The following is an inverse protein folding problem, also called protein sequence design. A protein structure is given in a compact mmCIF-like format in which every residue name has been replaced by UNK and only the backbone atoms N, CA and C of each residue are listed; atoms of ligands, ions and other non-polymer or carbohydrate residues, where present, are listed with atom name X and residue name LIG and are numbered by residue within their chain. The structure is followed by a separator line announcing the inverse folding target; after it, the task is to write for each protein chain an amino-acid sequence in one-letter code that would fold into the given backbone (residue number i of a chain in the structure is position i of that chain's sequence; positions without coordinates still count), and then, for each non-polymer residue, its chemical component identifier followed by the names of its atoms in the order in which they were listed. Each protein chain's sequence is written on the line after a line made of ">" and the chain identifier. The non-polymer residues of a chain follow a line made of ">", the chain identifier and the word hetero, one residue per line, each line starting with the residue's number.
data_IF_505412124379
#
_entry.id   IF_505412124379
#
_cell.length_a   1.000
_cell.length_b   1.000
_cell.length_c   1.000
_cell.angle_alpha   90.00
_cell.angle_beta   90.00
_cell.angle_gamma   90.00
#
_symmetry.space_group_name_H-M   'P 1'
#
loop_
_entity.id
_entity.type
_entity.pdbx_description
1 polymer ?
#
# COMPACT_ATOMS: atom_id res chain seq x y z
N UNK A 1 13.97 -9.44 -28.10
CA UNK A 1 14.71 -10.33 -27.72
C UNK A 1 15.22 -10.13 -26.47
N UNK A 2 15.00 -11.30 -25.66
CA UNK A 2 15.19 -11.63 -24.12
C UNK A 2 14.41 -10.25 -23.18
N UNK A 3 13.91 -10.65 -22.60
CA UNK A 3 12.96 -11.91 -21.72
C UNK A 3 13.66 -12.20 -20.49
N UNK A 4 13.40 -11.76 -19.45
CA UNK A 4 13.24 -12.97 -18.18
C UNK A 4 12.21 -12.35 -17.59
N UNK A 5 10.83 -13.25 -17.15
CA UNK A 5 11.08 -14.26 -17.06
C UNK A 5 11.54 -14.64 -14.78
N UNK A 6 10.55 -15.55 -14.40
CA UNK A 6 10.74 -15.72 -13.41
C UNK A 6 10.21 -17.10 -13.50
N UNK A 7 11.51 -17.87 -13.21
CA UNK A 7 11.46 -19.38 -12.43
C UNK A 7 12.51 -20.00 -11.25
N UNK A 8 11.80 -20.84 -10.93
CA UNK A 8 12.17 -21.63 -9.72
C UNK A 8 13.20 -22.60 -9.34
N UNK A 9 13.84 -23.02 -8.00
CA UNK A 9 14.40 -23.94 -7.81
C UNK A 9 14.96 -24.42 -6.25
N UNK A 10 14.73 -25.46 -5.94
CA UNK A 10 14.39 -26.24 -4.81
C UNK A 10 15.97 -26.98 -3.91
N UNK A 11 16.02 -26.91 -2.91
CA UNK A 11 16.40 -27.76 -1.71
C UNK A 11 16.63 -27.54 -0.64
N UNK A 12 16.27 -29.31 0.02
CA UNK A 12 16.41 -29.85 1.33
C UNK A 12 16.66 -29.03 2.40
N UNK A 13 16.57 -29.38 3.90
CA UNK A 13 15.72 -30.80 4.82
C UNK A 13 14.86 -29.91 5.76
N UNK A 14 14.18 -30.74 6.28
CA UNK A 14 13.00 -31.23 7.94
C UNK A 14 13.43 -30.20 8.51
N UNK A 15 12.38 -30.38 9.66
CA UNK A 15 11.73 -30.55 10.68
C UNK A 15 10.25 -30.16 10.95
N UNK A 16 8.94 -30.39 11.10
CA UNK A 16 7.57 -30.45 11.25
C UNK A 16 7.68 -29.61 12.90
N UNK A 17 6.60 -29.01 13.31
CA UNK A 17 5.71 -28.48 14.02
C UNK A 17 4.27 -27.77 13.67
N UNK A 18 3.55 -28.68 14.64
CA UNK A 18 2.19 -28.76 14.27
C UNK A 18 0.83 -27.62 13.76
N UNK A 19 -0.15 -27.90 13.11
CA UNK A 19 -1.11 -27.11 12.97
C UNK A 19 -2.47 -27.49 13.40
N UNK A 20 -2.31 -27.59 14.70
CA UNK A 20 -3.37 -28.29 15.69
C UNK A 20 -4.27 -27.13 16.25
N UNK A 21 -5.54 -27.56 16.52
CA UNK A 21 -6.01 -26.43 17.42
C UNK A 21 -6.69 -27.07 19.03
N UNK A 22 -5.73 -26.03 19.74
CA UNK A 22 -6.31 -26.61 20.87
C UNK A 22 -7.43 -25.65 22.23
N UNK A 23 -8.40 -26.20 22.83
CA UNK A 23 -9.15 -25.48 23.24
C UNK A 23 -8.16 -25.79 25.02
N UNK A 24 -7.48 -24.90 25.91
CA UNK A 24 -7.75 -25.29 27.36
C UNK A 24 -6.50 -26.48 27.71
N UNK A 25 -5.63 -26.59 26.42
CA UNK A 25 -4.62 -27.94 26.43
C UNK A 25 -3.49 -27.11 25.56
N UNK A 26 -2.00 -27.39 25.85
CA UNK A 26 -1.03 -27.25 25.43
C UNK A 26 -0.70 -27.96 24.25
N UNK A 27 -1.14 -29.58 24.19
CA UNK A 27 -0.67 -30.31 23.14
C UNK A 27 -2.13 -30.98 22.25
N UNK A 28 -2.42 -30.12 21.59
CA UNK A 28 -3.43 -29.91 20.79
C UNK A 28 -2.76 -31.52 19.36
N UNK A 29 -4.17 -32.52 19.19
CA UNK A 29 -4.02 -33.46 18.44
C UNK A 29 -4.60 -33.50 17.08
N UNK A 30 -6.51 -32.48 17.39
CA UNK A 30 -6.94 -32.40 16.30
C UNK A 30 -6.89 -31.39 15.27
N UNK A 31 -7.20 -31.52 14.11
CA UNK A 31 -7.36 -30.11 13.21
C UNK A 31 -8.71 -29.46 13.64
N UNK A 32 -8.65 -28.35 12.98
CA UNK A 32 -10.23 -27.79 12.95
C UNK A 32 -10.63 -27.53 11.52
N UNK A 33 -11.55 -28.90 11.61
CA UNK A 33 -12.07 -28.82 10.09
C UNK A 33 -13.83 -28.57 10.54
N UNK A 34 -14.32 -27.55 9.88
CA UNK A 34 -15.91 -26.97 10.06
C UNK A 34 -16.48 -27.39 8.56
N UNK A 35 -17.01 -28.36 8.88
CA UNK A 35 -18.31 -28.28 7.61
C UNK A 35 -19.61 -28.21 8.19
N UNK A 36 -19.59 -26.52 7.28
CA UNK A 36 -21.24 -25.29 7.44
C UNK A 36 -20.40 -24.17 7.65
N UNK A 37 -21.14 -23.25 8.44
CA UNK A 37 -21.44 -21.89 8.54
C UNK A 37 -20.42 -22.02 9.83
N UNK A 38 -19.48 -20.46 9.65
CA UNK A 38 -18.91 -20.33 10.81
C UNK A 38 -19.68 -19.17 10.90
N UNK A 39 -20.38 -19.14 12.64
CA UNK A 39 -20.52 -17.50 12.64
C UNK A 39 -19.13 -16.80 14.07
N UNK A 40 -18.68 -16.39 13.63
CA UNK A 40 -17.56 -15.24 14.30
C UNK A 40 -17.76 -13.69 14.52
N UNK A 41 -18.27 -13.67 16.25
CA UNK A 41 -18.35 -12.30 16.58
C UNK A 41 -17.21 -11.50 16.95
N UNK A 42 -16.08 -10.93 16.02
CA UNK A 42 -15.35 -10.54 16.54
C UNK A 42 -14.46 -10.68 15.22
N UNK A 43 -12.73 -10.32 15.18
CA UNK A 43 -12.06 -10.39 14.46
C UNK A 43 -11.77 -12.24 14.48
N UNK A 44 -11.84 -12.75 13.30
CA UNK A 44 -11.35 -13.84 12.32
C UNK A 44 -10.20 -13.89 11.89
N UNK A 45 -9.07 -14.06 12.64
CA UNK A 45 -7.92 -14.37 11.56
C UNK A 45 -7.97 -15.98 10.73
N UNK A 46 -7.44 -15.75 9.60
CA UNK A 46 -7.32 -16.92 8.93
C UNK A 46 -5.79 -16.75 8.45
N UNK A 47 -5.23 -17.94 8.62
CA UNK A 47 -3.73 -17.69 8.65
C UNK A 47 -3.07 -17.70 9.77
N UNK A 48 -2.54 -18.62 10.63
CA UNK A 48 -1.47 -18.29 11.70
C UNK A 48 -0.25 -19.32 11.14
N UNK A 49 0.46 -18.94 9.56
CA UNK A 49 0.83 -20.17 9.47
C UNK A 49 2.39 -20.60 10.83
N UNK A 50 2.19 -21.73 11.41
CA UNK A 50 3.66 -22.15 12.48
C UNK A 50 4.51 -21.73 12.11
N UNK A 51 4.84 -21.45 10.69
CA UNK A 51 5.86 -20.97 9.76
C UNK A 51 5.52 -19.50 9.04
N UNK A 52 5.88 -18.32 9.74
CA UNK A 52 5.53 -17.06 9.01
C UNK A 52 6.78 -17.30 7.89
N UNK A 53 5.83 -16.92 6.56
CA UNK A 53 6.42 -17.06 5.56
C UNK A 53 7.97 -16.75 5.44
N UNK A 54 9.09 -18.29 5.08
CA UNK A 54 10.17 -18.16 5.19
C UNK A 54 10.78 -16.66 4.48
N UNK A 55 11.59 -15.90 4.94
CA UNK A 55 12.09 -14.66 3.89
C UNK A 55 12.97 -14.76 4.18
N UNK A 56 14.09 -15.85 2.40
CA UNK A 56 15.50 -16.53 2.54
C UNK A 56 16.20 -15.82 1.81
N UNK A 57 15.70 -14.33 1.22
CA UNK A 57 16.34 -13.47 0.86
C UNK A 57 16.28 -12.06 0.57
N UNK A 58 17.04 -11.48 0.41
CA UNK A 58 16.92 -9.90 0.28
C UNK A 58 15.66 -9.09 -0.83
N UNK A 59 14.41 -9.01 -0.14
CA UNK A 59 13.39 -8.29 -0.82
C UNK A 59 12.12 -8.70 -1.03
N UNK A 60 11.29 -9.69 -0.16
CA UNK A 60 10.12 -10.18 -0.19
C UNK A 60 9.13 -9.18 -0.76
N UNK A 61 8.49 -9.81 -1.62
CA UNK A 61 7.26 -8.67 -2.18
C UNK A 61 6.01 -9.19 -1.11
N UNK A 62 6.07 -7.95 -0.04
CA UNK A 62 5.10 -8.38 0.82
C UNK A 62 3.16 -7.65 -0.10
N UNK A 63 3.20 -7.09 -0.93
CA UNK A 63 2.03 -6.67 -1.62
C UNK A 63 2.60 -6.16 -3.22
N UNK A 64 1.35 -6.25 -3.95
CA UNK A 64 1.56 -5.80 -5.37
C UNK A 64 0.52 -4.90 -5.57
N UNK A 65 0.15 -4.09 -5.81
CA UNK A 65 -1.02 -3.79 -7.01
C UNK A 65 -0.46 -4.01 -8.93
N UNK A 66 -1.86 -4.47 -9.55
CA UNK A 66 -1.45 -4.59 -11.27
C UNK A 66 -2.56 -5.90 -11.21
N UNK A 67 -2.66 -6.21 -12.65
CA UNK A 67 -3.38 -6.78 -13.15
C UNK A 67 -5.20 -7.14 -12.85
N UNK A 68 -6.17 -8.07 -13.68
CA UNK A 68 -7.35 -7.40 -13.92
C UNK A 68 -8.33 -7.48 -12.15
N UNK A 69 -7.77 -7.23 -11.36
CA UNK A 69 -8.32 -7.13 -9.83
C UNK A 69 -8.51 -5.89 -9.30
N UNK A 70 -9.60 -5.09 -9.52
CA UNK A 70 -10.23 -3.74 -9.37
C UNK A 70 -9.53 -3.68 -7.67
N UNK A 71 -8.96 -2.74 -7.61
CA UNK A 71 -8.54 -1.89 -6.09
C UNK A 71 -7.94 -3.18 -5.42
N UNK A 72 -7.50 -4.32 -5.74
CA UNK A 72 -6.59 -4.96 -4.92
C UNK A 72 -6.91 -4.76 -3.46
N UNK A 73 -7.79 -4.47 -3.17
CA UNK A 73 -8.40 -4.19 -1.48
C UNK A 73 -8.36 -2.84 -0.96
N UNK A 74 -7.62 -1.80 -1.87
CA UNK A 74 -7.76 -0.02 -1.88
C UNK A 74 -9.25 0.40 -1.62
N UNK A 75 -9.09 1.65 -1.34
CA UNK A 75 -10.35 2.15 -0.75
C UNK A 75 -10.32 4.06 -1.09
N UNK A 76 -11.03 4.17 -1.23
CA UNK A 76 -10.92 5.93 -1.57
C UNK A 76 -12.17 6.91 -0.57
N UNK A 77 -11.51 7.68 0.54
CA UNK A 77 -12.61 8.44 1.31
C UNK A 77 -11.39 10.47 0.96
N UNK A 78 -12.24 11.03 1.27
CA UNK A 78 -11.80 12.46 1.04
C UNK A 78 -12.94 13.55 0.67
N UNK A 79 -12.57 14.84 0.52
CA UNK A 79 -13.33 16.06 0.15
C UNK A 79 -13.32 16.52 -1.08
N UNK A 80 -14.09 17.55 -1.40
CA UNK A 80 -13.96 17.94 -2.81
C UNK A 80 -14.50 16.84 -3.92
N UNK A 81 -14.67 17.61 -5.50
CA UNK A 81 -15.06 16.55 -6.47
C UNK A 81 -13.93 14.98 -6.27
N UNK A 82 -14.65 14.00 -7.05
CA UNK A 82 -14.19 13.00 -6.72
C UNK A 82 -12.97 12.20 -7.90
N UNK A 83 -11.98 12.48 -7.16
CA UNK A 83 -10.63 11.74 -8.31
C UNK A 83 -11.29 10.99 -8.97
N UNK A 84 -11.53 10.31 -9.92
CA UNK A 84 -11.97 9.45 -10.41
C UNK A 84 -10.75 8.31 -11.18
N UNK A 85 -10.81 6.84 -10.03
CA UNK A 85 -10.11 5.91 -10.09
C UNK A 85 -10.63 5.25 -11.84
N UNK A 86 -10.01 5.43 -12.76
CA UNK A 86 -10.42 4.90 -13.99
C UNK A 86 -9.30 3.83 -14.68
N UNK A 87 -9.63 2.60 -14.08
CA UNK A 87 -8.74 1.35 -14.55
C UNK A 87 -8.45 1.84 -16.16
N UNK A 88 -7.51 2.24 -16.95
CA UNK A 88 -7.03 1.86 -18.44
C UNK A 88 -6.38 0.70 -18.41
N UNK A 89 -6.99 -0.25 -18.86
CA UNK A 89 -6.54 -1.71 -19.27
C UNK A 89 -7.51 -2.29 -19.87
N UNK A 90 -7.06 -3.13 -20.55
CA UNK A 90 -8.14 -4.13 -21.47
C UNK A 90 -7.82 -5.48 -21.18
N UNK A 91 -6.85 -6.18 -20.90
CA UNK A 91 -6.66 -7.63 -20.38
C UNK A 91 -5.80 -7.91 -19.22
N UNK A 92 -5.57 -8.88 -18.74
CA UNK A 92 -4.89 -9.63 -17.42
C UNK A 92 -3.79 -9.26 -17.71
N UNK A 93 -2.94 -8.89 -18.48
CA UNK A 93 -1.61 -8.57 -18.53
C UNK A 93 -1.49 -6.72 -18.53
N UNK A 94 -2.33 -6.00 -18.52
CA UNK A 94 -2.30 -4.65 -18.37
C UNK A 94 -1.82 -4.18 -16.97
N UNK A 95 -1.19 -3.06 -16.92
CA UNK A 95 -0.90 -2.42 -16.00
C UNK A 95 -2.02 -1.62 -15.38
N UNK A 96 -2.69 -2.26 -14.63
CA UNK A 96 -3.39 -1.74 -13.64
C UNK A 96 -3.20 -0.03 -12.90
N UNK A 97 -2.96 1.28 -13.84
CA UNK A 97 -3.19 2.48 -13.56
C UNK A 97 -4.64 2.98 -12.62
N UNK A 98 -4.28 3.60 -11.70
CA UNK A 98 -5.38 4.36 -11.09
C UNK A 98 -5.10 6.01 -11.53
N UNK A 99 -5.72 6.26 -13.02
CA UNK A 99 -5.74 7.70 -13.13
C UNK A 99 -6.82 8.48 -11.52
N UNK A 100 -5.98 9.78 -11.31
CA UNK A 100 -6.70 10.77 -10.47
C UNK A 100 -6.42 11.90 -11.92
N UNK A 101 -8.05 12.68 -11.70
CA UNK A 101 -8.30 13.71 -12.54
C UNK A 101 -8.49 15.24 -11.74
N UNK A 102 -7.56 16.25 -11.67
CA UNK A 102 -7.71 17.15 -11.38
C UNK A 102 -8.76 18.12 -11.97
N UNK A 103 -10.53 18.04 -11.48
CA UNK A 103 -11.60 18.96 -12.33
C UNK A 103 -10.98 20.09 -12.29
N UNK A 104 -9.98 20.57 -12.07
CA UNK A 104 -10.09 22.44 -11.78
C UNK A 104 -10.73 22.73 -10.51
N UNK A 105 -11.07 21.95 -9.21
CA UNK A 105 -11.60 22.49 -8.30
C UNK A 105 -10.76 21.89 -6.76
N UNK A 106 -10.86 22.53 -5.54
CA UNK A 106 -10.71 22.68 -4.44
C UNK A 106 -10.85 20.65 -4.11
N UNK A 107 -9.98 19.72 -3.78
CA UNK A 107 -9.89 18.21 -3.53
C UNK A 107 -8.65 18.21 -2.31
N UNK A 108 -8.87 17.14 -1.65
CA UNK A 108 -8.19 16.54 -0.81
C UNK A 108 -8.90 15.01 -0.60
N UNK A 109 -7.99 14.50 -1.31
CA UNK A 109 -8.55 12.88 -1.69
C UNK A 109 -7.50 11.78 -1.24
N UNK A 110 -7.88 10.46 -1.08
CA UNK A 110 -7.04 9.69 -0.27
C UNK A 110 -7.07 8.32 -0.68
N UNK A 111 -6.12 7.57 -1.92
CA UNK A 111 -6.43 6.01 -1.99
C UNK A 111 -5.62 5.58 -1.15
N UNK A 112 -6.61 4.79 -0.30
CA UNK A 112 -5.67 4.17 0.91
C UNK A 112 -5.65 2.31 0.67
N UNK A 113 -4.72 1.84 0.77
CA UNK A 113 -4.17 0.25 1.02
C UNK A 113 -5.27 -0.96 1.65
N UNK A 114 -5.42 -1.78 1.21
CA UNK A 114 -5.44 -3.18 1.89
C UNK A 114 -4.35 -2.95 3.29
N UNK A 115 -4.63 -3.45 4.61
CA UNK A 115 -3.29 -3.79 5.63
C UNK A 115 -2.88 -4.98 4.82
N UNK A 116 -1.21 -4.17 5.11
CA UNK A 116 -0.22 -5.10 5.00
C UNK A 116 0.38 -5.36 6.34
N UNK A 117 1.26 -6.89 6.54
CA UNK A 117 1.26 -7.19 7.42
C UNK A 117 2.92 -7.23 7.60
N UNK A 118 3.81 -6.49 8.68
CA UNK A 118 5.30 -6.92 8.10
C UNK A 118 5.72 -7.64 9.35
N UNK A 119 6.47 -8.64 9.00
CA UNK A 119 7.03 -9.79 9.69
C UNK A 119 8.02 -9.08 10.81
N UNK A 120 8.10 -10.01 12.17
CA UNK A 120 9.09 -9.44 13.24
C UNK A 120 10.55 -9.84 12.68
N UNK A 121 10.92 -10.13 11.53
CA UNK A 121 11.93 -9.90 11.24
C UNK A 121 12.92 -9.24 10.45
N UNK A 122 11.76 -8.50 10.05
CA UNK A 122 11.89 -6.94 9.04
C UNK A 122 12.37 -6.31 9.70
N UNK A 123 13.25 -5.57 9.61
CA UNK A 123 13.73 -4.40 10.34
C UNK A 123 13.57 -2.83 9.30
N UNK A 124 13.58 -3.25 8.20
CA UNK A 124 12.99 -2.41 7.07
C UNK A 124 12.16 -2.95 6.24
N UNK A 125 11.54 -2.01 5.69
CA UNK A 125 10.65 -2.71 3.90
C UNK A 125 11.06 -1.28 2.99
N UNK A 126 11.20 -1.81 2.20
CA UNK A 126 10.98 -0.79 0.55
C UNK A 126 9.80 -0.74 -0.13
N UNK A 127 9.33 0.08 -0.58
CA UNK A 127 8.22 1.22 -1.29
C UNK A 127 8.42 0.94 -2.25
N UNK A 128 8.50 0.75 -3.55
CA UNK A 128 8.50 0.99 -5.03
C UNK A 128 7.52 0.88 -5.48
N UNK A 129 7.33 2.50 -6.22
CA UNK A 129 5.76 3.12 -6.75
C UNK A 129 6.25 3.64 -8.29
N UNK A 130 5.53 2.89 -9.07
CA UNK A 130 5.82 3.94 -10.50
C UNK A 130 4.55 4.90 -10.89
N UNK A 131 4.76 5.88 -11.35
CA UNK A 131 3.83 6.76 -11.39
C UNK A 131 3.96 8.11 -12.04
N UNK A 132 2.96 8.87 -12.50
CA UNK A 132 2.86 9.76 -13.55
C UNK A 132 1.99 10.75 -13.15
N UNK A 133 2.56 12.05 -12.89
CA UNK A 133 1.58 13.29 -12.67
C UNK A 133 1.97 14.49 -13.94
N UNK A 134 0.38 15.20 -14.07
CA UNK A 134 0.55 16.24 -14.60
C UNK A 134 -0.58 17.55 -14.06
N UNK A 135 0.40 18.22 -12.72
CA UNK A 135 -0.10 19.20 -11.54
C UNK A 135 0.28 20.20 -11.83
N UNK A 136 -0.36 20.99 -11.02
CA UNK A 136 0.19 22.70 -11.05
C UNK A 136 1.30 22.66 -9.93
N UNK A 137 2.11 23.22 -10.56
CA UNK A 137 3.65 23.07 -10.20
C UNK A 137 3.43 24.05 -9.12
N UNK A 138 3.39 23.89 -7.39
CA UNK A 138 3.56 23.91 -6.10
C UNK A 138 2.32 24.21 -5.42
N UNK A 139 1.57 24.08 -6.49
CA UNK A 139 0.15 24.16 -5.71
C UNK A 139 -0.86 22.69 -5.78
N UNK A 140 -0.75 21.95 -6.52
CA UNK A 140 -1.34 20.82 -6.66
C UNK A 140 -0.19 19.61 -6.97
N UNK A 141 -0.71 18.92 -5.73
CA UNK A 141 0.82 17.56 -5.45
C UNK A 141 -0.31 16.12 -4.88
N UNK A 142 0.61 15.30 -4.84
CA UNK A 142 0.55 13.61 -4.70
C UNK A 142 1.74 13.80 -3.35
N UNK A 143 0.94 12.89 -2.27
CA UNK A 143 1.77 12.18 -1.58
C UNK A 143 1.85 10.87 -0.94
N UNK A 144 2.72 10.36 -0.15
CA UNK A 144 2.50 9.42 0.53
C UNK A 144 2.75 9.41 2.34
N UNK A 145 1.66 8.96 2.41
CA UNK A 145 1.73 8.56 4.14
C UNK A 145 1.38 7.59 4.07
N UNK A 146 1.93 6.69 5.74
CA UNK A 146 1.60 5.36 6.41
C UNK A 146 0.64 5.47 7.75
N UNK A 147 -0.05 4.72 7.76
CA UNK A 147 -0.27 4.36 9.33
C UNK A 147 0.23 2.86 9.96
N UNK A 148 0.43 2.85 10.84
CA UNK A 148 0.56 1.52 11.94
C UNK A 148 -0.89 1.09 12.91
N UNK A 149 -1.60 1.62 12.75
CA UNK A 149 -2.93 2.08 13.81
C UNK A 149 -4.28 1.62 13.53
N UNK A 150 -4.53 1.22 12.07
CA UNK A 150 -5.51 1.16 11.05
C UNK A 150 -6.16 2.61 10.91
N UNK A 151 -5.78 3.47 10.70
CA UNK A 151 -6.24 4.80 9.66
C UNK A 151 -6.10 5.86 11.20
N UNK A 152 -5.89 5.52 12.09
CA UNK A 152 -6.02 6.39 13.15
C UNK A 152 -5.01 7.75 13.19
N UNK A 153 -3.91 7.40 12.96
CA UNK A 153 -2.79 8.46 12.70
C UNK A 153 -2.25 8.32 11.33
N UNK A 154 -1.87 9.08 10.46
CA UNK A 154 -1.12 9.07 9.33
C UNK A 154 0.10 9.76 9.37
N UNK A 155 1.22 9.31 9.46
CA UNK A 155 2.70 9.48 9.35
C UNK A 155 3.03 10.20 8.00
N UNK A 156 3.66 11.20 7.86
CA UNK A 156 4.51 11.79 6.41
C UNK A 156 5.15 11.03 6.72
N UNK A 157 6.12 10.72 5.35
CA UNK A 157 7.12 10.01 4.53
C UNK A 157 8.11 11.23 4.64
N UNK A 158 9.30 11.53 5.42
CA UNK A 158 9.87 12.31 5.61
C UNK A 158 11.07 11.66 4.38
N UNK A 159 11.73 13.22 3.68
CA UNK A 159 12.26 13.32 2.52
C UNK A 159 13.62 12.49 2.40
N UNK A 160 14.63 12.26 3.55
CA UNK A 160 15.45 11.40 4.16
C UNK A 160 15.31 10.08 3.94
N UNK A 161 14.03 9.08 3.61
CA UNK A 161 13.56 7.84 3.61
C UNK A 161 13.62 7.56 2.34
N UNK A 162 13.65 8.48 1.08
CA UNK A 162 13.80 8.36 -0.14
C UNK A 162 14.90 7.86 -0.72
N UNK A 163 15.05 7.40 -1.66
CA UNK A 163 16.29 6.79 -2.33
C UNK A 163 16.73 6.96 -3.61
N UNK A 164 15.31 6.65 -4.34
CA UNK A 164 15.16 7.00 -5.72
C UNK A 164 13.69 8.16 -5.57
N UNK A 165 13.19 9.16 -6.96
CA UNK A 165 12.13 9.72 -6.92
C UNK A 165 11.37 10.16 -5.83
N UNK A 166 12.10 10.71 -5.03
CA UNK A 166 11.49 11.63 -3.65
C UNK A 166 10.78 12.53 -4.05
N UNK A 167 10.26 13.54 -3.24
CA UNK A 167 9.41 14.86 -3.24
C UNK A 167 9.93 15.53 -3.81
N UNK A 168 9.67 16.53 -4.80
CA UNK A 168 10.25 17.46 -5.76
C UNK A 168 9.85 18.72 -5.40
N UNK A 169 8.97 19.48 -4.58
CA UNK A 169 8.38 20.71 -3.98
C UNK A 169 7.64 20.50 -2.50
N UNK A 170 7.22 21.43 -2.30
CA UNK A 170 6.57 21.84 -1.68
C UNK A 170 5.45 22.18 -2.05
N UNK A 171 3.90 22.15 -1.77
CA UNK A 171 2.60 22.44 -2.20
C UNK A 171 1.78 23.60 -1.24
N UNK A 172 0.66 24.11 -2.20
CA UNK A 172 0.26 25.01 -1.25
C UNK A 172 -1.60 24.59 -1.82
N UNK A 173 -1.88 23.18 -1.54
CA UNK A 173 -3.00 22.44 -1.77
C UNK A 173 -4.18 22.58 -0.71
N UNK A 174 -5.26 22.01 -1.19
CA UNK A 174 -6.33 21.87 -0.22
C UNK A 174 -6.26 21.01 1.13
N UNK A 175 -6.49 21.32 2.15
CA UNK A 175 -6.63 20.70 3.79
C UNK A 175 -7.32 19.71 3.81
N UNK A 176 -7.39 19.02 4.96
CA UNK A 176 -8.39 17.42 4.94
C UNK A 176 -10.14 17.75 4.74
N UNK A 177 -10.21 19.60 4.53
CA UNK A 177 -11.71 19.31 4.78
C UNK A 177 -11.90 19.93 3.55
N UNK A 178 -11.22 20.08 2.56
CA UNK A 178 -11.39 21.49 1.43
C UNK A 178 -12.01 23.08 1.88
N UNK A 179 -11.74 23.61 2.78
CA UNK A 179 -12.11 24.91 3.59
C UNK A 179 -10.62 25.31 3.41
N UNK A 180 -9.15 25.19 2.87
CA UNK A 180 -8.26 25.71 3.13
C UNK A 180 -7.29 24.85 2.90
N UNK A 181 -5.53 25.95 2.93
CA UNK A 181 -4.89 25.03 2.11
C UNK A 181 -3.64 24.39 3.57
N UNK A 182 -2.69 23.31 3.04
CA UNK A 182 -1.94 22.88 3.74
C UNK A 182 -0.81 23.14 2.88
N UNK A 183 0.43 23.74 3.36
CA UNK A 183 2.11 22.92 3.05
C UNK A 183 2.03 21.30 3.00
N UNK A 184 2.59 21.10 2.12
CA UNK A 184 3.30 19.57 2.15
C UNK A 184 4.16 19.33 1.16
N UNK A 185 4.54 18.22 1.82
CA UNK A 185 6.24 18.06 0.71
C UNK A 185 5.50 16.61 -0.26
N UNK A 186 5.37 17.12 -1.72
CA UNK A 186 4.57 16.28 -2.81
C UNK A 186 5.27 16.16 -3.82
N UNK A 187 4.83 14.98 -4.65
CA UNK A 187 5.18 15.29 -6.45
C UNK A 187 4.26 16.40 -6.84
N UNK A 188 5.00 17.26 -7.35
CA UNK A 188 4.19 18.69 -7.82
C UNK A 188 4.61 18.79 -9.83
N UNK A 189 4.30 19.30 -10.23
CA UNK A 189 4.20 19.86 -11.34
C UNK A 189 4.10 18.72 -12.43
N UNK A 190 4.86 18.69 -13.30
CA UNK A 190 4.58 17.47 -14.11
C UNK A 190 5.85 16.90 -14.26
N UNK A 191 5.23 15.03 -14.00
CA UNK A 191 6.25 14.34 -14.00
C UNK A 191 6.25 12.95 -14.97
N UNK A 192 7.28 12.86 -15.55
CA UNK A 192 7.41 11.96 -16.71
C UNK A 192 7.76 10.60 -16.17
N UNK A 193 6.42 9.55 -16.22
CA UNK A 193 7.04 8.08 -15.61
C UNK A 193 7.95 8.00 -14.74
N UNK A 194 7.85 8.22 -12.97
CA UNK A 194 8.82 7.93 -11.78
C UNK A 194 9.04 6.45 -11.94
N UNK A 195 9.85 6.04 -11.34
CA UNK A 195 10.05 5.31 -10.15
C UNK A 195 10.10 6.18 -8.96
N UNK A 196 9.71 5.74 -7.78
CA UNK A 196 9.92 6.38 -6.26
C UNK A 196 10.33 4.69 -5.87
N UNK A 197 11.00 4.96 -4.93
CA UNK A 197 11.23 4.08 -3.92
C UNK A 197 12.19 4.83 -2.47
N UNK A 198 11.49 3.59 -1.50
CA UNK A 198 12.02 4.41 -0.41
C UNK A 198 12.34 3.16 0.97
N UNK A 199 12.57 3.80 1.94
CA UNK A 199 12.77 2.57 3.44
C UNK A 199 11.79 2.81 4.33
N UNK A 200 11.03 2.08 4.94
CA UNK A 200 10.69 2.53 6.34
C UNK A 200 11.16 1.52 7.31
N UNK A 201 11.44 2.07 8.73
CA UNK A 201 11.72 0.86 9.76
C UNK A 201 10.74 0.61 10.27
N UNK A 202 9.86 -0.61 9.62
CA UNK A 202 8.78 -1.37 10.58
C UNK A 202 9.31 -2.56 10.71
N UNK A 203 8.76 -3.26 11.73
CA UNK A 203 8.83 -4.23 11.96
C UNK A 203 7.77 -4.85 12.92
N UNK A 204 7.30 -6.26 12.70
CA UNK A 204 6.41 -6.80 13.37
C UNK A 204 4.83 -6.08 13.77
N UNK A 205 4.35 -5.46 12.94
CA UNK A 205 3.13 -4.45 12.65
C UNK A 205 2.26 -4.26 11.48
N UNK A 206 1.12 -4.01 11.66
CA UNK A 206 0.12 -4.08 10.16
C UNK A 206 0.67 -2.37 9.61
N UNK A 207 0.55 -2.02 8.97
CA UNK A 207 0.80 -0.80 7.66
C UNK A 207 -0.29 -0.69 6.79
N UNK A 208 -0.91 0.79 6.42
CA UNK A 208 -1.12 0.75 5.54
C UNK A 208 -0.80 2.16 5.25
N UNK A 209 -0.68 2.40 3.70
CA UNK A 209 -0.25 3.44 2.72
C UNK A 209 -1.22 4.30 2.64
N UNK A 210 -1.24 4.99 2.37
CA UNK A 210 -2.15 6.02 1.51
C UNK A 210 -1.73 6.84 0.36
N UNK A 211 -1.56 7.30 -0.91
CA UNK A 211 -1.86 8.63 -1.48
C UNK A 211 -2.86 9.48 -1.08
N UNK A 212 -2.10 10.64 -1.20
CA UNK A 212 -2.75 11.94 -0.60
C UNK A 212 -2.98 12.81 -2.08
N UNK A 213 -3.58 12.93 -2.85
CA UNK A 213 -4.11 13.76 -3.59
C UNK A 213 -4.64 15.40 -3.04
N UNK A 214 -3.73 16.54 -3.54
CA UNK A 214 -4.40 17.62 -2.87
C UNK A 214 -4.53 18.65 -4.12
N UNK A 215 -5.72 19.48 -4.27
CA UNK A 215 -5.67 20.23 -5.60
C UNK A 215 -6.25 21.60 -4.95
N UNK A 216 -6.01 23.11 -5.21
CA UNK A 216 -5.91 23.94 -4.43
C UNK A 216 -7.05 24.65 -5.22
N UNK A 217 -7.53 25.41 -4.54
CA UNK A 217 -9.01 26.52 -5.26
C UNK A 217 -8.76 27.03 -6.61
N UNK A 218 -7.76 27.38 -7.40
CA UNK A 218 -7.31 28.35 -8.34
C UNK A 218 -7.74 27.68 -9.27
N UNK A 219 -7.60 28.11 -10.77
CA UNK A 219 -7.36 27.29 -11.56
C UNK A 219 -6.45 28.67 -12.68
#
# INVERSE_FOLDING_TARGET
>A
MMKYTFTLYFCLTFLSVYSQVGIGTLTPDDDLDVIGDTQVSGFLRVGNPAIPQAVSNTGIQLFTMGGAAYYNGFTQNGCGTIWSGTQTGTTTTDEAIMQYDNVGNRGHQNLVSPHIWIPSIANSIIVEISHFCTLEAGFDGVYLEYSTDNGGVWNAIPAGNFFIGGYNGVTDGSNTTCNGNINANAWTGNQNNMVTALFLNLSNTWVQFRFVGIEDGSV
#
